data_IF_161235405458
#
_entry.id   IF_161235405458
#
_cell.length_a   1.000
_cell.length_b   1.000
_cell.length_c   1.000
_cell.angle_alpha   90.00
_cell.angle_beta   90.00
_cell.angle_gamma   90.00
#
_symmetry.space_group_name_H-M   'P 1'
#
loop_
_entity.id
_entity.type
_entity.pdbx_description
1 polymer ?
#
# COMPACT_ATOMS: atom_id res chain seq x y z
N UNK A 1 6.47 20.60 -8.94
CA UNK A 1 6.93 19.64 -8.83
C UNK A 1 7.12 18.84 -7.39
N UNK A 2 7.53 17.43 -6.93
CA UNK A 2 7.59 17.16 -5.96
C UNK A 2 9.03 16.05 -5.77
N UNK A 3 9.64 16.19 -4.70
CA UNK A 3 10.70 15.14 -4.77
C UNK A 3 10.61 14.43 -3.30
N UNK A 4 9.38 14.11 -2.70
CA UNK A 4 8.95 13.77 -1.64
C UNK A 4 8.74 12.16 -1.66
N UNK A 5 9.76 11.67 -0.55
CA UNK A 5 9.59 10.36 -0.51
C UNK A 5 9.10 9.53 0.36
N UNK A 6 7.54 9.14 0.86
CA UNK A 6 7.13 8.65 1.92
C UNK A 6 7.71 7.11 2.43
N UNK A 7 7.73 7.31 3.92
CA UNK A 7 8.35 6.08 4.01
C UNK A 7 8.43 5.91 5.49
N UNK A 8 7.95 4.48 6.15
CA UNK A 8 7.93 4.16 7.42
C UNK A 8 8.79 5.02 8.22
N UNK A 9 8.35 5.54 9.92
CA UNK A 9 7.32 6.31 10.47
C UNK A 9 7.05 7.63 9.27
N UNK A 10 6.02 7.87 8.33
CA UNK A 10 6.06 9.17 8.16
C UNK A 10 4.20 9.46 8.59
N UNK A 11 4.21 10.64 9.10
CA UNK A 11 2.73 11.09 9.42
C UNK A 11 1.73 11.94 8.63
N UNK A 12 0.95 11.35 8.10
CA UNK A 12 -0.19 11.94 7.25
C UNK A 12 -0.61 13.63 7.21
N UNK A 13 -0.78 14.37 6.74
CA UNK A 13 -1.22 15.59 7.08
C UNK A 13 -2.78 15.76 6.44
N UNK A 14 -2.92 14.92 4.93
CA UNK A 14 -3.66 15.71 3.95
C UNK A 14 -4.70 14.34 3.44
N UNK A 15 -4.16 12.79 3.93
CA UNK A 15 -5.08 12.04 3.83
C UNK A 15 -5.24 11.20 5.24
N UNK A 16 -6.31 10.94 4.68
CA UNK A 16 -7.00 9.98 5.99
C UNK A 16 -7.24 8.59 5.39
N UNK A 17 -7.51 8.21 4.20
CA UNK A 17 -7.97 6.88 3.54
C UNK A 17 -7.21 6.66 2.20
N UNK A 18 -6.93 5.64 1.86
CA UNK A 18 -6.32 5.67 0.41
C UNK A 18 -6.91 4.21 0.20
N UNK A 19 -7.26 4.78 -1.57
CA UNK A 19 -7.98 3.61 -2.31
C UNK A 19 -6.30 3.55 -3.22
N UNK A 20 -5.74 1.92 -3.53
CA UNK A 20 -4.63 2.05 -4.17
C UNK A 20 -4.95 0.91 -4.85
N UNK A 21 -3.97 0.42 -5.73
CA UNK A 21 -3.66 -1.38 -6.49
C UNK A 21 -2.30 -1.78 -5.16
N UNK A 22 -3.07 -3.03 -5.50
CA UNK A 22 -2.02 -3.78 -5.04
C UNK A 22 -0.15 -4.09 -5.71
N UNK A 23 0.74 -3.49 -5.04
CA UNK A 23 1.80 -3.13 -6.01
C UNK A 23 3.09 -4.19 -5.15
N UNK A 24 3.69 -4.48 -6.55
CA UNK A 24 5.00 -5.38 -6.03
C UNK A 24 5.68 -5.32 -4.83
N UNK A 25 6.00 -6.77 -4.55
CA UNK A 25 7.13 -6.71 -3.63
C UNK A 25 8.35 -5.72 -3.75
N UNK A 26 9.09 -4.89 -2.93
CA UNK A 26 9.97 -3.56 -3.29
C UNK A 26 9.78 -2.73 -3.57
N UNK A 27 8.58 -2.69 -4.18
CA UNK A 27 8.13 -1.62 -4.55
C UNK A 27 8.18 -0.01 -3.70
N UNK A 28 8.86 0.78 -4.58
CA UNK A 28 8.28 2.11 -3.38
C UNK A 28 7.50 2.28 -3.31
N UNK A 29 6.07 2.14 -4.25
CA UNK A 29 4.74 2.31 -3.66
C UNK A 29 4.00 1.70 -2.68
N UNK A 30 5.02 0.45 -2.25
CA UNK A 30 4.57 -0.91 -1.15
C UNK A 30 5.12 -0.17 0.37
N UNK A 31 6.31 0.92 -0.29
CA UNK A 31 7.06 1.65 1.12
C UNK A 31 6.17 2.62 1.15
N UNK A 32 5.13 3.47 0.69
CA UNK A 32 4.09 4.54 1.24
C UNK A 32 2.92 3.87 1.77
N UNK A 33 2.40 2.61 0.86
CA UNK A 33 1.59 1.63 1.50
C UNK A 33 1.76 1.73 3.03
N UNK A 34 3.28 0.80 3.11
CA UNK A 34 3.28 0.44 4.38
C UNK A 34 3.21 1.81 5.78
N UNK A 35 4.24 3.09 5.17
CA UNK A 35 4.14 4.00 5.95
C UNK A 35 2.75 4.73 6.19
N UNK A 36 1.61 4.32 5.53
CA UNK A 36 0.15 4.87 5.74
C UNK A 36 -0.85 3.78 6.72
N UNK A 37 -0.95 2.34 6.20
CA UNK A 37 -1.29 1.32 7.24
C UNK A 37 -0.52 0.21 8.24
N UNK A 38 1.09 0.72 8.28
CA UNK A 38 1.69 -0.24 9.10
C UNK A 38 2.47 -0.89 8.39
N UNK A 39 3.71 -2.00 8.62
CA UNK A 39 4.16 -3.23 8.03
C UNK A 39 3.11 -4.33 8.20
N UNK A 40 2.80 -4.61 9.16
CA UNK A 40 1.99 -5.93 9.77
C UNK A 40 0.77 -6.12 9.33
N UNK A 41 -0.22 -4.96 9.53
CA UNK A 41 -1.57 -5.03 8.48
C UNK A 41 -1.42 -5.11 7.23
N UNK A 42 -0.36 -4.72 6.44
CA UNK A 42 -0.01 -4.91 4.94
C UNK A 42 0.23 -5.93 4.67
N UNK A 43 1.03 -6.58 5.54
CA UNK A 43 1.51 -7.76 5.61
C UNK A 43 0.61 -9.04 5.25
N UNK A 44 -0.13 -8.61 5.86
CA UNK A 44 -1.64 -10.07 6.69
C UNK A 44 -2.77 -9.40 5.20
N UNK A 45 -2.47 -8.67 4.86
CA UNK A 45 -3.99 -8.08 3.49
C UNK A 45 -3.31 -8.74 2.41
N UNK A 46 -1.83 -8.84 2.29
CA UNK A 46 -1.16 -9.09 0.75
C UNK A 46 -1.26 -10.55 1.06
N UNK A 47 -1.03 -11.61 2.26
CA UNK A 47 -0.84 -13.06 2.08
C UNK A 47 -2.96 -13.49 2.23
N UNK A 48 -3.40 -12.50 2.89
CA UNK A 48 -4.66 -13.21 2.02
C UNK A 48 -5.05 -12.29 0.48
N UNK A 49 -4.48 -11.55 -0.14
CA UNK A 49 -4.89 -11.33 -1.25
C UNK A 49 -4.27 -12.23 -2.46
N UNK A 50 -2.87 -13.06 -1.91
CA UNK A 50 -2.46 -13.87 -2.53
C UNK A 50 -3.36 -15.51 -2.54
N UNK A 51 -3.56 -15.73 -1.04
CA UNK A 51 -4.47 -17.36 -1.40
C UNK A 51 -5.56 -16.82 -2.10
N UNK A 52 -6.33 -15.61 -1.31
CA UNK A 52 -7.62 -15.54 -2.71
C UNK A 52 -7.25 -15.19 -4.16
N UNK A 53 -6.44 -15.11 -5.16
CA UNK A 53 -6.17 -15.18 -5.94
C UNK A 53 -5.97 -13.90 -6.30
N UNK A 54 -6.10 -12.51 -5.68
CA UNK A 54 -6.47 -11.21 -6.38
C UNK A 54 -5.07 -11.00 -7.15
N UNK A 55 -5.45 -10.32 -8.25
CA UNK A 55 -5.18 -9.92 -9.53
C UNK A 55 -3.77 -8.73 -8.91
N UNK A 56 -2.67 -8.60 -8.95
CA UNK A 56 -2.19 -7.64 -8.75
C UNK A 56 -1.44 -6.55 -9.82
N UNK A 57 -0.74 -5.42 -9.25
CA UNK A 57 -0.59 -4.60 -10.59
C UNK A 57 -1.55 -3.46 -11.20
N UNK A 58 -1.10 -3.06 -12.37
CA UNK A 58 -1.75 -1.22 -12.64
C UNK A 58 -3.29 -1.76 -13.42
N UNK A 59 -3.89 -2.81 -13.75
CA UNK A 59 -4.70 -3.73 -14.02
C UNK A 59 -5.68 -4.53 -13.08
N UNK A 60 -5.40 -4.57 -12.56
CA UNK A 60 -5.39 -5.47 -10.95
C UNK A 60 -6.44 -5.24 -9.85
N UNK A 61 -7.03 -5.64 -8.46
CA UNK A 61 -7.78 -5.32 -7.70
C UNK A 61 -7.02 -4.24 -7.47
N UNK A 62 -7.89 -3.69 -6.12
CA UNK A 62 -7.80 -2.44 -5.64
C UNK A 62 -7.77 -3.19 -3.87
N UNK A 63 -7.24 -1.98 -3.16
CA UNK A 63 -7.08 -1.90 -1.65
C UNK A 63 -7.66 -0.47 -1.57
N UNK A 64 -8.36 -0.55 -0.16
CA UNK A 64 -9.08 0.41 0.51
C UNK A 64 -8.89 0.68 1.89
N UNK A 65 -7.63 1.13 2.23
CA UNK A 65 -6.94 1.62 3.61
C UNK A 65 -8.05 2.85 4.12
N UNK A 66 -8.48 2.15 5.34
CA UNK A 66 -9.30 3.54 6.17
C UNK A 66 -8.87 3.46 7.50
#
# INVERSE_FOLDING_TARGET
TTDLFIRPPYRFRAVDVLLTNFHLPRSTLLVLVCAFAGLEPVRRAYAEAVARQYRFYSYGDAMLIL
#
